data_IF_164821525043
#
_entry.id   IF_164821525043
#
_cell.length_a   1.000
_cell.length_b   1.000
_cell.length_c   1.000
_cell.angle_alpha   90.00
_cell.angle_beta   90.00
_cell.angle_gamma   90.00
#
_symmetry.space_group_name_H-M   'P 1'
#
loop_
_entity.id
_entity.type
_entity.pdbx_description
1 polymer ?
#
# COMPACT_ATOMS: atom_id res chain seq x y z
N UNK A 1 4.11 -9.49 -26.61
CA UNK A 1 3.90 -8.29 -26.36
C UNK A 1 3.69 -7.26 -27.40
N UNK A 2 2.34 -7.01 -27.60
CA UNK A 2 2.40 -5.40 -28.76
C UNK A 2 3.21 -4.55 -28.10
N UNK A 3 3.86 -3.65 -29.22
CA UNK A 3 4.38 -2.24 -28.49
C UNK A 3 3.45 -0.76 -27.61
N UNK A 4 2.39 -1.21 -28.32
CA UNK A 4 1.01 -0.13 -27.61
C UNK A 4 1.00 -1.16 -25.65
N UNK A 5 0.96 -2.21 -26.15
CA UNK A 5 1.34 -2.55 -24.72
C UNK A 5 2.49 -2.56 -24.03
N UNK A 6 3.50 -2.29 -24.40
CA UNK A 6 4.74 -2.00 -23.76
C UNK A 6 4.41 -0.53 -23.32
N UNK A 7 4.04 0.17 -23.77
CA UNK A 7 4.01 1.69 -23.49
C UNK A 7 3.59 1.80 -22.67
N UNK A 8 1.98 1.67 -22.68
CA UNK A 8 0.69 1.10 -21.54
C UNK A 8 1.67 0.87 -20.05
N UNK A 9 2.34 -0.35 -20.26
CA UNK A 9 2.71 -0.97 -18.89
C UNK A 9 3.79 0.37 -18.44
N UNK A 10 4.82 0.66 -19.12
CA UNK A 10 6.16 1.90 -19.01
C UNK A 10 5.48 3.00 -17.75
N UNK A 11 4.37 3.20 -19.08
CA UNK A 11 3.17 4.55 -18.44
C UNK A 11 2.11 4.26 -16.82
N UNK A 12 1.87 3.16 -16.87
CA UNK A 12 1.49 3.05 -15.68
C UNK A 12 2.97 2.77 -14.51
N UNK A 13 3.64 2.13 -14.58
CA UNK A 13 4.96 2.15 -14.09
C UNK A 13 5.35 3.05 -13.92
N UNK A 14 5.68 4.40 -14.35
CA UNK A 14 6.06 5.61 -14.28
C UNK A 14 5.12 6.35 -13.63
N UNK A 15 3.36 6.06 -13.14
CA UNK A 15 2.28 6.20 -12.63
C UNK A 15 2.75 6.12 -11.42
N UNK A 16 2.78 4.66 -11.22
CA UNK A 16 2.82 4.35 -9.95
C UNK A 16 3.78 4.58 -9.24
N UNK A 17 4.82 4.90 -9.96
CA UNK A 17 6.14 5.58 -9.10
C UNK A 17 6.12 6.98 -8.33
N UNK A 18 4.95 8.24 -9.45
CA UNK A 18 4.72 9.51 -9.23
C UNK A 18 3.76 8.98 -8.05
N UNK A 19 2.77 8.28 -8.39
CA UNK A 19 1.94 8.10 -7.17
C UNK A 19 2.92 7.68 -5.47
N UNK A 20 3.89 6.89 -5.76
CA UNK A 20 4.74 6.60 -4.56
C UNK A 20 5.21 7.83 -3.94
N UNK A 21 5.77 8.19 -4.85
CA UNK A 21 6.45 9.75 -4.64
C UNK A 21 6.03 10.28 -3.80
N UNK A 22 4.47 10.87 -4.42
CA UNK A 22 3.36 11.96 -3.83
C UNK A 22 3.30 11.31 -2.08
N UNK A 23 2.90 10.18 -2.01
CA UNK A 23 2.62 9.46 -0.91
C UNK A 23 3.81 9.40 -0.04
N UNK A 24 4.91 9.01 -0.25
CA UNK A 24 5.79 9.09 0.34
C UNK A 24 5.98 10.73 1.22
N UNK A 25 5.78 11.76 0.48
CA UNK A 25 5.86 12.88 0.65
C UNK A 25 4.93 13.24 2.08
N UNK A 26 3.19 13.28 1.78
CA UNK A 26 2.75 13.41 2.46
C UNK A 26 2.84 12.23 3.40
N UNK A 27 3.22 11.52 3.74
CA UNK A 27 3.40 10.21 4.56
C UNK A 27 4.66 11.45 5.36
N UNK A 28 5.58 11.68 5.28
CA UNK A 28 6.23 12.40 6.03
C UNK A 28 6.49 13.51 6.58
N UNK A 29 4.79 14.10 6.01
CA UNK A 29 4.19 15.89 6.68
C UNK A 29 2.88 14.69 7.88
N UNK A 30 3.15 13.56 8.13
CA UNK A 30 1.66 13.17 9.13
C UNK A 30 2.31 12.95 10.70
N UNK A 31 1.28 13.19 11.52
CA UNK A 31 1.67 12.80 12.77
C UNK A 31 2.06 11.08 12.86
N UNK A 32 3.00 10.49 13.42
CA UNK A 32 3.53 9.54 13.68
C UNK A 32 2.34 8.69 14.34
N UNK A 33 1.67 9.02 15.13
CA UNK A 33 0.16 8.58 15.26
C UNK A 33 -1.14 7.89 14.57
N UNK A 34 -0.98 8.76 13.39
CA UNK A 34 -2.04 8.77 12.07
C UNK A 34 -1.44 7.53 11.18
N UNK A 35 0.30 7.61 11.02
CA UNK A 35 0.81 6.86 10.76
C UNK A 35 0.88 5.53 11.02
N UNK A 36 0.88 5.19 12.26
CA UNK A 36 0.43 4.05 13.01
C UNK A 36 -0.52 3.54 13.10
N UNK A 37 -1.80 4.16 12.52
CA UNK A 37 -3.43 4.43 12.86
C UNK A 37 -3.77 3.78 11.70
N UNK A 38 -3.08 4.59 10.51
CA UNK A 38 -2.99 3.96 8.68
C UNK A 38 -2.63 2.75 8.65
N UNK A 39 -1.51 2.10 9.03
CA UNK A 39 -0.20 1.10 8.85
C UNK A 39 -1.65 -0.07 9.65
N UNK A 40 -2.30 0.15 10.74
CA UNK A 40 -2.91 -0.87 11.31
C UNK A 40 -4.41 -0.85 10.65
N UNK A 41 -5.14 -0.13 10.10
CA UNK A 41 -6.09 -0.05 9.21
C UNK A 41 -5.78 -1.06 8.17
N UNK A 42 -4.66 -0.86 7.36
CA UNK A 42 -4.62 -1.04 6.49
C UNK A 42 -4.06 -3.04 6.42
N UNK A 43 -3.79 -3.11 7.36
CA UNK A 43 -3.29 -4.64 8.19
C UNK A 43 -4.90 -5.08 8.76
N UNK A 44 -5.56 -4.70 9.30
CA UNK A 44 -7.27 -5.01 9.43
C UNK A 44 -7.66 -5.31 8.41
N UNK A 45 -7.72 -4.04 7.43
CA UNK A 45 -8.34 -4.43 5.92
C UNK A 45 -7.49 -5.61 5.07
N UNK A 46 -6.41 -6.09 5.46
CA UNK A 46 -5.67 -7.13 4.60
C UNK A 46 -6.46 -8.42 5.40
N UNK A 47 -6.37 -8.20 6.98
CA UNK A 47 -6.48 -9.62 7.34
C UNK A 47 -8.53 -9.85 6.94
N UNK A 48 -9.19 -9.21 7.26
CA UNK A 48 -10.20 -9.06 6.84
C UNK A 48 -10.65 -9.63 5.39
N UNK A 49 -9.78 -8.41 4.25
CA UNK A 49 -10.34 -9.35 2.59
C UNK A 49 -9.60 -10.59 2.68
N UNK A 50 -8.54 -10.98 3.26
CA UNK A 50 -8.04 -12.49 3.37
C UNK A 50 -8.82 -13.46 3.91
N UNK A 51 -9.21 -13.19 4.80
CA UNK A 51 -10.44 -13.96 5.56
C UNK A 51 -11.78 -14.51 4.65
N UNK A 52 -12.28 -12.99 4.05
CA UNK A 52 -13.53 -12.99 2.87
C UNK A 52 -12.82 -13.87 1.64
N UNK A 53 -11.83 -12.93 1.54
CA UNK A 53 -11.49 -14.22 0.42
C UNK A 53 -11.71 -15.81 0.09
N UNK A 54 -11.00 -16.31 1.39
CA UNK A 54 -11.11 -17.78 1.47
C UNK A 54 -12.25 -18.43 1.70
N UNK A 55 -13.29 -17.36 2.52
CA UNK A 55 -14.78 -18.06 2.80
C UNK A 55 -15.73 -18.13 1.10
N UNK A 56 -15.24 -16.80 0.56
CA UNK A 56 -16.32 -16.67 -0.45
C UNK A 56 -16.05 -16.81 -2.28
N UNK A 57 -14.33 -17.13 -2.18
CA UNK A 57 -13.46 -17.11 -3.33
C UNK A 57 -13.78 -16.09 -4.48
N UNK A 58 -13.81 -14.72 -3.69
CA UNK A 58 -14.43 -14.30 -4.98
C UNK A 58 -13.21 -13.02 -5.04
N UNK A 59 -12.67 -13.01 -6.58
CA UNK A 59 -11.35 -11.76 -6.69
C UNK A 59 -12.06 -10.44 -6.18
N UNK A 60 -12.91 -9.92 -5.86
CA UNK A 60 -12.85 -8.42 -5.65
C UNK A 60 -11.89 -9.00 -3.82
N UNK A 61 -12.26 -9.48 -3.31
CA UNK A 61 -11.85 -9.87 -1.82
C UNK A 61 -10.33 -9.78 -2.09
N UNK A 62 -9.74 -10.80 -2.97
CA UNK A 62 -8.24 -10.81 -3.06
C UNK A 62 -7.71 -9.45 -3.59
N UNK A 63 -8.31 -8.09 -4.39
CA UNK A 63 -8.31 -6.98 -4.64
C UNK A 63 -8.19 -6.41 -3.30
N UNK A 64 -9.07 -6.71 -2.65
CA UNK A 64 -9.15 -5.65 -0.79
C UNK A 64 -8.26 -6.38 -0.31
N UNK A 65 -7.75 -7.27 -0.07
CA UNK A 65 -6.20 -8.14 0.71
C UNK A 65 -5.47 -7.47 -0.22
N UNK A 66 -5.08 -7.10 -1.12
CA UNK A 66 -3.68 -7.25 -1.87
C UNK A 66 -3.52 -5.43 -1.43
N UNK A 67 -4.49 -4.65 -1.67
CA UNK A 67 -4.92 -2.93 -1.18
C UNK A 67 -4.05 -2.73 0.50
N UNK A 68 -4.85 -3.60 1.33
CA UNK A 68 -4.71 -3.96 2.36
C UNK A 68 -3.61 -3.58 2.82
N UNK A 69 -2.64 -4.89 2.17
CA UNK A 69 -1.29 -5.47 2.22
C UNK A 69 -0.32 -4.42 1.78
N UNK A 70 -0.69 -3.54 0.81
CA UNK A 70 -0.21 -2.75 0.35
C UNK A 70 0.48 -1.78 1.06
N UNK A 71 -0.86 -0.53 1.54
CA UNK A 71 -1.23 0.26 2.37
C UNK A 71 -0.28 -0.35 3.51
N UNK A 72 -0.79 -1.67 4.38
CA UNK A 72 0.35 -1.91 5.32
C UNK A 72 1.69 -1.64 5.12
N UNK A 73 2.07 -2.58 3.77
CA UNK A 73 3.88 -2.16 3.56
C UNK A 73 4.59 -0.84 3.28
N UNK A 74 3.44 -0.07 2.75
CA UNK A 74 3.67 1.28 2.80
C UNK A 74 3.79 2.34 4.02
N UNK A 75 3.55 2.34 5.03
CA UNK A 75 3.11 2.76 6.36
C UNK A 75 4.63 1.57 7.33
N UNK A 76 4.34 0.58 6.86
CA UNK A 76 5.84 -0.40 8.31
C UNK A 76 6.86 0.10 7.82
N UNK A 77 7.29 0.90 6.14
CA UNK A 77 8.57 1.41 6.49
C UNK A 77 9.04 2.35 7.01
N UNK A 78 7.73 3.66 7.16
CA UNK A 78 8.04 5.05 7.87
C UNK A 78 7.83 4.18 9.03
N UNK A 79 7.33 3.85 10.18
CA UNK A 79 7.45 3.32 11.96
C UNK A 79 8.78 3.40 11.53
N UNK A 80 9.76 2.05 11.20
CA UNK A 80 11.04 2.12 11.15
C UNK A 80 11.87 3.18 10.94
N UNK A 81 11.41 4.35 10.11
CA UNK A 81 12.15 4.90 10.26
C UNK A 81 12.24 6.52 10.96
N UNK A 82 10.99 6.45 11.41
CA UNK A 82 11.29 7.48 12.65
C UNK A 82 11.46 6.60 13.70
N UNK A 83 11.57 5.19 13.98
CA UNK A 83 12.38 4.74 15.34
C UNK A 83 13.80 4.61 15.40
N UNK A 84 14.16 4.78 13.71
CA UNK A 84 15.57 4.10 13.93
C UNK A 84 16.43 5.97 13.83
N UNK A 85 15.24 7.15 14.03
CA UNK A 85 16.03 8.81 14.17
C UNK A 85 15.77 8.76 15.71
N UNK A 86 15.19 8.12 16.61
CA UNK A 86 15.01 8.24 17.85
C UNK A 86 16.23 7.45 18.90
N UNK A 87 17.02 6.67 18.47
CA UNK A 87 18.45 6.26 18.73
C UNK A 87 19.51 6.95 18.52
#
# INVERSE_FOLDING_TARGET
MTLTGFLIIIGVFIALMFIYKRADKAIKKMDPKVVKKFNWVGFAVGIIGGVAWYLFHNGIYMIVTLLGVVIYFLFYGYDKMEEGQKQ
#
